data_IF_421181669300
#
_entry.id   IF_421181669300
#
_cell.length_a   1.000
_cell.length_b   1.000
_cell.length_c   1.000
_cell.angle_alpha   90.00
_cell.angle_beta   90.00
_cell.angle_gamma   90.00
#
_symmetry.space_group_name_H-M   'P 1'
#
loop_
_entity.id
_entity.type
_entity.pdbx_description
1 polymer ?
#
# COMPACT_ATOMS: atom_id res chain seq x y z
N UNK A 1 6.99 -16.07 23.88
CA UNK A 1 6.83 -14.58 24.48
C UNK A 1 7.47 -14.03 23.02
N UNK A 2 6.73 -12.65 22.84
CA UNK A 2 6.76 -11.93 21.89
C UNK A 2 7.43 -10.36 22.77
N UNK A 3 8.07 -10.23 22.61
CA UNK A 3 8.83 -8.78 23.54
C UNK A 3 8.86 -7.76 22.53
N UNK A 4 7.14 -6.96 22.79
CA UNK A 4 6.95 -5.52 21.86
C UNK A 4 7.57 -4.61 22.52
N UNK A 5 8.57 -4.33 22.94
CA UNK A 5 9.58 -2.68 23.40
C UNK A 5 8.84 -1.67 22.54
N UNK A 6 7.44 -0.86 23.17
CA UNK A 6 7.59 0.26 22.80
C UNK A 6 8.48 1.18 22.73
N UNK A 7 8.68 2.03 21.32
CA UNK A 7 9.72 2.90 20.99
C UNK A 7 9.78 3.56 19.87
N UNK A 8 9.14 4.35 19.68
CA UNK A 8 9.61 5.76 17.96
C UNK A 8 9.47 4.69 16.99
N UNK A 9 9.65 3.27 16.55
CA UNK A 9 9.85 2.72 15.36
C UNK A 9 8.69 1.91 14.61
N UNK A 10 7.90 2.59 13.47
CA UNK A 10 7.16 1.63 12.75
C UNK A 10 7.99 0.42 12.00
N UNK A 11 7.66 -0.61 13.15
CA UNK A 11 8.22 -1.91 12.70
C UNK A 11 7.71 -2.70 11.25
N UNK A 12 8.00 -2.41 10.18
CA UNK A 12 7.64 -2.57 8.78
C UNK A 12 6.93 -3.98 9.29
N UNK A 13 5.32 -4.63 8.93
CA UNK A 13 5.51 -5.54 8.83
C UNK A 13 5.66 -6.79 7.76
N UNK A 14 6.59 -7.84 8.22
CA UNK A 14 6.72 -8.66 6.71
C UNK A 14 6.49 -10.12 6.95
N UNK A 15 5.76 -10.30 5.86
CA UNK A 15 4.95 -11.75 5.56
C UNK A 15 5.20 -12.44 4.29
N UNK A 16 5.72 -13.61 4.97
CA UNK A 16 5.71 -14.24 3.03
C UNK A 16 7.32 -13.90 2.39
N UNK A 17 7.88 -13.10 3.20
CA UNK A 17 9.45 -12.54 2.70
C UNK A 17 8.96 -11.35 2.08
N UNK A 18 7.46 -10.81 2.12
CA UNK A 18 7.53 -9.22 1.11
C UNK A 18 7.11 -8.81 2.44
N UNK A 19 7.55 -6.75 2.44
CA UNK A 19 6.91 -6.09 2.86
C UNK A 19 5.36 -5.81 2.74
N UNK A 20 4.48 -5.37 3.88
CA UNK A 20 2.98 -5.04 4.13
C UNK A 20 2.50 -3.92 4.98
N UNK A 21 1.89 -3.29 4.34
CA UNK A 21 1.24 -2.11 5.71
C UNK A 21 0.73 -2.71 6.90
N UNK A 22 0.06 -3.70 6.75
CA UNK A 22 -0.52 -4.39 8.02
C UNK A 22 -0.79 -5.76 7.89
N UNK A 23 -0.75 -6.83 9.13
CA UNK A 23 -0.84 -8.11 9.14
C UNK A 23 -1.57 -8.02 10.36
N UNK A 24 -2.30 -9.33 10.61
CA UNK A 24 -3.81 -9.33 11.32
C UNK A 24 -3.44 -10.76 11.30
N UNK A 25 -2.60 -11.46 12.75
CA UNK A 25 -2.10 -12.70 12.86
C UNK A 25 -3.50 -13.69 12.81
N UNK A 26 -4.39 -12.88 13.67
CA UNK A 26 -5.39 -14.07 14.20
C UNK A 26 -6.10 -14.53 12.77
N UNK A 27 -6.89 -13.64 12.18
CA UNK A 27 -6.83 -14.20 10.77
C UNK A 27 -6.53 -14.33 9.65
N UNK A 28 -5.27 -14.14 9.65
CA UNK A 28 -4.37 -14.59 8.49
C UNK A 28 -4.48 -13.82 7.49
N UNK A 29 -5.06 -12.55 7.61
CA UNK A 29 -4.89 -11.29 6.79
C UNK A 29 -3.87 -10.27 6.60
N UNK A 30 -3.44 -9.83 5.82
CA UNK A 30 -2.59 -8.63 5.29
C UNK A 30 -3.04 -8.00 4.43
N UNK A 31 -3.39 -6.29 4.93
CA UNK A 31 -3.57 -5.29 4.72
C UNK A 31 -2.62 -4.52 4.04
N UNK A 32 -3.08 -4.20 3.12
CA UNK A 32 -2.16 -3.13 2.01
C UNK A 32 -3.26 -2.10 1.60
N UNK A 33 -2.66 -1.20 2.04
CA UNK A 33 -2.86 0.65 1.26
C UNK A 33 -2.09 1.04 -0.06
N UNK A 34 -2.50 0.72 -1.51
CA UNK A 34 -2.05 1.02 -2.83
C UNK A 34 -1.45 2.67 -3.02
N UNK A 35 -0.66 3.30 -2.44
CA UNK A 35 -0.36 4.71 -2.90
C UNK A 35 -0.72 4.82 -4.65
N UNK A 36 -1.40 5.41 -5.09
CA UNK A 36 -1.84 5.23 -6.25
C UNK A 36 -0.49 5.90 -7.08
N UNK A 37 0.07 6.40 -6.97
CA UNK A 37 1.35 7.12 -7.51
C UNK A 37 2.51 5.46 -7.97
N UNK A 38 2.75 5.02 -6.73
CA UNK A 38 3.80 4.01 -6.33
C UNK A 38 3.70 2.70 -7.03
N UNK A 39 2.06 2.11 -6.84
CA UNK A 39 1.66 0.95 -7.34
C UNK A 39 0.97 1.06 -8.55
N UNK A 40 1.00 2.02 -9.23
CA UNK A 40 0.33 2.35 -10.34
C UNK A 40 -1.35 1.93 -11.28
N UNK A 41 -2.09 3.15 -10.41
CA UNK A 41 -3.15 2.96 -9.88
C UNK A 41 -4.21 2.90 -11.41
N UNK A 42 -5.15 1.77 -11.64
CA UNK A 42 -5.11 1.57 -12.74
C UNK A 42 -6.48 2.69 -13.50
N UNK A 43 -6.78 3.55 -12.11
CA UNK A 43 -8.18 3.84 -12.07
C UNK A 43 -7.49 5.58 -12.41
N UNK A 44 -6.50 5.89 -11.73
CA UNK A 44 -5.99 7.45 -11.76
C UNK A 44 -5.32 7.78 -12.99
N UNK A 45 -4.29 6.30 -13.59
CA UNK A 45 -3.70 6.72 -14.64
C UNK A 45 -3.99 5.85 -15.91
N UNK A 46 -5.47 6.17 -16.05
CA UNK A 46 -6.48 5.18 -17.44
C UNK A 46 -5.59 4.97 -18.38
N UNK A 47 -5.37 6.43 -19.26
CA UNK A 47 -5.15 6.74 -19.77
C UNK A 47 -3.18 7.27 -20.54
N UNK A 48 -2.17 6.86 -19.21
CA UNK A 48 -0.89 7.27 -18.83
C UNK A 48 -0.23 5.83 -18.97
N UNK A 49 -0.88 4.68 -18.57
CA UNK A 49 -0.18 3.55 -18.10
C UNK A 49 0.83 3.28 -18.72
N UNK A 50 1.34 3.44 -19.87
CA UNK A 50 2.52 3.01 -20.59
C UNK A 50 3.69 4.09 -20.47
N UNK A 51 3.15 5.52 -20.40
CA UNK A 51 4.10 6.77 -20.52
C UNK A 51 5.05 6.94 -19.18
N UNK A 52 6.21 7.01 -19.56
CA UNK A 52 6.68 6.69 -18.45
C UNK A 52 6.98 8.38 -17.65
N UNK A 53 6.17 8.55 -16.24
CA UNK A 53 6.13 9.86 -15.67
C UNK A 53 8.02 10.59 -15.61
N UNK A 54 7.76 12.00 -16.09
CA UNK A 54 8.51 12.60 -15.91
C UNK A 54 10.21 12.90 -15.08
N UNK A 55 9.49 12.24 -14.06
CA UNK A 55 10.15 12.36 -12.57
C UNK A 55 10.65 11.05 -11.99
N UNK A 56 10.32 10.05 -13.04
CA UNK A 56 10.64 8.87 -12.70
C UNK A 56 11.05 7.97 -13.72
N UNK A 57 11.58 7.97 -14.93
CA UNK A 57 12.71 7.22 -15.85
C UNK A 57 12.96 5.67 -15.01
N UNK A 58 12.92 4.83 -15.34
CA UNK A 58 12.22 4.16 -16.46
C UNK A 58 10.59 3.40 -16.30
N UNK A 59 9.77 3.31 -15.21
CA UNK A 59 9.01 2.71 -14.64
C UNK A 59 7.70 3.31 -14.86
N UNK A 60 6.70 2.64 -16.00
CA UNK A 60 5.77 3.04 -16.54
C UNK A 60 4.74 2.83 -14.94
N UNK A 61 3.56 3.40 -14.92
CA UNK A 61 2.72 3.03 -14.37
C UNK A 61 1.99 1.74 -14.03
N UNK A 62 2.00 0.98 -15.85
CA UNK A 62 1.66 -0.30 -15.57
C UNK A 62 2.64 -1.40 -15.18
N UNK A 63 4.32 -0.98 -15.17
CA UNK A 63 4.82 -2.08 -14.62
C UNK A 63 5.14 -1.80 -12.67
N UNK A 64 4.67 -1.00 -12.54
CA UNK A 64 4.35 -0.66 -10.75
C UNK A 64 2.99 -1.52 -10.60
N UNK A 65 2.07 -1.94 -11.28
CA UNK A 65 0.94 -2.46 -11.33
C UNK A 65 1.18 -3.86 -11.09
N UNK A 66 1.92 -4.06 -12.74
CA UNK A 66 1.78 -5.43 -12.39
C UNK A 66 2.81 -5.90 -11.27
N UNK A 67 3.70 -5.27 -10.49
CA UNK A 67 4.90 -5.59 -9.55
C UNK A 67 3.89 -5.94 -8.54
N UNK A 68 2.46 -4.46 -8.33
CA UNK A 68 1.60 -4.65 -7.35
C UNK A 68 0.92 -5.65 -6.98
N UNK A 69 0.86 -6.50 -8.26
CA UNK A 69 -0.73 -7.52 -8.49
C UNK A 69 0.54 -8.57 -8.35
N UNK A 70 1.51 -8.80 -8.69
CA UNK A 70 2.46 -9.86 -8.21
C UNK A 70 2.55 -10.04 -6.65
N UNK A 71 2.72 -9.08 -6.19
CA UNK A 71 3.15 -9.09 -4.36
C UNK A 71 1.36 -9.77 -4.25
N UNK A 72 0.51 -9.65 -4.76
CA UNK A 72 -0.91 -9.76 -3.97
C UNK A 72 -1.03 -11.34 -4.33
N UNK A 73 -0.56 -11.60 -5.63
CA UNK A 73 -0.38 -13.10 -5.99
C UNK A 73 -0.16 -14.07 -5.01
N UNK A 74 1.31 -13.37 -4.49
CA UNK A 74 2.15 -14.28 -3.96
C UNK A 74 1.52 -14.51 -2.44
N UNK A 75 0.96 -13.00 -1.75
CA UNK A 75 0.63 -13.03 -0.40
C UNK A 75 -0.56 -14.18 -0.55
N UNK A 76 -1.21 -14.50 -1.58
CA UNK A 76 -2.47 -15.26 -1.50
C UNK A 76 -2.16 -16.88 -1.93
N UNK A 77 -1.12 -16.80 -2.53
CA UNK A 77 -0.56 -18.24 -2.90
C UNK A 77 0.09 -18.82 -1.31
N UNK A 78 0.89 -18.38 -0.60
CA UNK A 78 1.11 -18.38 0.48
C UNK A 78 0.36 -18.68 1.44
N UNK A 79 -1.23 -18.48 1.37
CA UNK A 79 -2.91 -18.76 1.92
C UNK A 79 -2.73 -17.77 2.93
N UNK A 80 -2.39 -16.19 2.73
CA UNK A 80 -2.96 -15.01 3.15
C UNK A 80 -4.16 -14.20 2.51
N UNK A 81 -4.72 -13.89 3.50
CA UNK A 81 -6.10 -13.32 2.97
C UNK A 81 -5.50 -11.41 2.96
N UNK A 82 -5.36 -11.44 1.15
CA UNK A 82 -4.84 -9.69 1.00
C UNK A 82 -6.11 -8.99 0.73
N UNK A 83 -6.07 -8.22 1.88
CA UNK A 83 -7.34 -7.06 1.88
C UNK A 83 -6.92 -5.72 2.07
N UNK A 84 -7.34 -5.74 0.51
CA UNK A 84 -6.43 -3.87 -0.25
C UNK A 84 -7.77 -2.59 -0.87
N UNK A 85 -6.87 -1.63 -0.66
CA UNK A 85 -7.26 -0.33 -0.94
C UNK A 85 -6.82 0.33 -1.54
N UNK A 86 -7.26 0.82 -2.52
CA UNK A 86 -6.10 2.08 -3.38
C UNK A 86 -6.37 3.54 -2.60
N UNK A 87 -5.25 4.73 -2.25
CA UNK A 87 -5.26 5.58 -2.08
C UNK A 87 -6.58 6.86 -2.35
N UNK A 88 -6.69 6.28 -3.62
CA UNK A 88 -7.85 7.76 -3.92
C UNK A 88 -9.06 7.03 -4.16
N UNK A 89 -9.35 5.37 -3.78
CA UNK A 89 -10.73 5.21 -3.18
C UNK A 89 -10.42 5.52 -1.33
N UNK A 90 -9.43 5.37 -0.85
CA UNK A 90 -9.75 5.88 0.30
C UNK A 90 -9.74 7.55 0.67
N UNK A 91 -9.17 8.49 0.19
CA UNK A 91 -9.64 9.71 -0.05
C UNK A 91 -10.62 10.00 -0.37
N UNK A 92 -11.66 9.26 -1.20
CA UNK A 92 -13.11 9.86 -1.68
C UNK A 92 -14.32 8.92 -0.27
N UNK A 93 -13.50 8.10 0.42
CA UNK A 93 -13.79 7.65 1.74
C UNK A 93 -14.47 8.38 2.92
N UNK A 94 -13.16 9.08 3.23
CA UNK A 94 -12.75 10.08 3.89
C UNK A 94 -13.67 11.44 3.47
N UNK A 95 -13.97 11.76 4.70
CA UNK A 95 -14.58 12.98 4.85
C UNK A 95 -14.22 14.01 4.57
N UNK A 96 -13.98 15.88 4.80
CA UNK A 96 -12.77 16.97 4.27
C UNK A 96 -12.45 17.01 5.72
N UNK A 97 -13.45 16.52 6.92
CA UNK A 97 -12.91 16.66 8.17
C UNK A 97 -11.79 15.44 8.67
N UNK A 98 -11.86 14.59 7.91
CA UNK A 98 -10.90 13.25 8.59
C UNK A 98 -9.76 13.33 7.59
N UNK A 99 -9.85 13.62 6.45
CA UNK A 99 -9.18 14.05 5.19
C UNK A 99 -7.29 15.46 5.83
N UNK A 100 -8.40 16.50 6.87
CA UNK A 100 -7.50 17.67 6.69
C UNK A 100 -7.12 17.20 8.31
N UNK A 101 -7.40 16.42 8.77
CA UNK A 101 -6.46 16.11 10.50
C UNK A 101 -5.04 14.89 10.01
N UNK A 102 -5.20 14.32 8.85
CA UNK A 102 -4.38 13.44 8.34
C UNK A 102 -3.40 14.22 7.66
N UNK A 103 -3.70 15.02 6.86
CA UNK A 103 -2.53 15.66 6.63
C UNK A 103 -1.75 16.88 7.06
N UNK A 104 -2.88 17.42 7.92
CA UNK A 104 -1.80 18.89 9.36
C UNK A 104 -1.10 17.74 10.11
N UNK A 105 -1.26 16.79 10.43
CA UNK A 105 -0.58 15.55 11.18
C UNK A 105 0.21 14.53 10.20
N UNK A 106 1.47 15.58 9.69
CA UNK A 106 2.69 15.09 9.64
C UNK A 106 2.47 13.78 10.59
N UNK A 107 2.15 12.60 10.98
CA UNK A 107 3.26 12.01 11.69
C UNK A 107 4.45 11.81 11.58
N UNK A 108 4.98 12.88 11.70
CA UNK A 108 6.93 13.36 11.62
C UNK A 108 6.83 11.75 12.77
N UNK A 109 7.57 10.39 12.20
CA UNK A 109 8.36 9.82 12.35
C UNK A 109 10.00 10.78 12.27
#
# INVERSE_FOLDING_TARGET
>A
QIDTTHSGKQKEARVGGAKVDGYRPKTNEVLELHGCYHHGCPKCFKHTRNASPPDSPPETPEHRYEATVAKSCRLTELGYAAIEMWECDSKRLMTEEMFNHTETHHTIA
#
